data_IF_964794791514
#
_entry.id   IF_964794791514
#
_cell.length_a   1.000
_cell.length_b   1.000
_cell.length_c   1.000
_cell.angle_alpha   90.00
_cell.angle_beta   90.00
_cell.angle_gamma   90.00
#
_symmetry.space_group_name_H-M   'P 1'
#
loop_
_entity.id
_entity.type
_entity.pdbx_description
1 polymer ?
#
# COMPACT_ATOMS: atom_id res chain seq x y z
N UNK A 1 -20.71 -63.50 2.22
CA UNK A 1 -22.23 -63.29 1.87
C UNK A 1 -22.46 -62.05 3.36
N UNK A 2 -23.02 -60.82 2.15
CA UNK A 2 -24.27 -60.88 0.83
C UNK A 2 -24.29 -60.18 0.02
N UNK A 3 -24.64 -59.84 -1.38
CA UNK A 3 -25.24 -58.73 -1.88
C UNK A 3 -26.54 -58.35 -2.21
N UNK A 4 -27.22 -57.87 -3.31
CA UNK A 4 -26.47 -56.59 -4.30
C UNK A 4 -26.66 -55.27 -3.74
N UNK A 5 -27.25 -53.93 -4.40
CA UNK A 5 -27.67 -53.40 -5.76
C UNK A 5 -26.90 -52.09 -5.61
N UNK A 6 -26.39 -51.41 -6.91
CA UNK A 6 -26.77 -51.30 -8.15
C UNK A 6 -28.74 -50.78 -8.39
N UNK A 7 -28.47 -50.01 -9.87
CA UNK A 7 -29.65 -49.08 -10.54
C UNK A 7 -29.96 -47.72 -9.87
N UNK A 8 -29.21 -47.05 -10.62
CA UNK A 8 -29.47 -45.99 -11.96
C UNK A 8 -31.17 -45.53 -11.66
N UNK A 9 -31.05 -44.21 -12.03
CA UNK A 9 -30.40 -43.19 -13.10
C UNK A 9 -31.70 -42.86 -13.63
N UNK A 10 -31.17 -41.49 -14.41
CA UNK A 10 -32.23 -40.73 -15.41
C UNK A 10 -31.31 -39.96 -16.09
N UNK A 11 -31.65 -40.04 -17.39
CA UNK A 11 -30.77 -38.70 -18.31
C UNK A 11 -32.64 -38.26 -18.76
N UNK A 12 -32.33 -36.90 -19.15
CA UNK A 12 -33.17 -36.15 -19.47
C UNK A 12 -32.44 -35.23 -20.42
N UNK A 13 -32.53 -35.32 -21.99
CA UNK A 13 -31.84 -35.01 -22.74
C UNK A 13 -32.78 -33.36 -23.23
N UNK A 14 -32.26 -32.28 -24.12
CA UNK A 14 -32.61 -31.89 -24.92
C UNK A 14 -33.96 -30.69 -24.48
N UNK A 15 -33.23 -29.39 -24.70
CA UNK A 15 -33.85 -28.48 -25.94
C UNK A 15 -32.88 -27.49 -26.61
N UNK A 16 -32.42 -27.64 -27.69
CA UNK A 16 -31.67 -27.19 -28.78
C UNK A 16 -32.60 -25.95 -29.35
N UNK A 17 -32.63 -24.74 -28.82
CA UNK A 17 -33.51 -23.69 -29.41
C UNK A 17 -32.42 -22.64 -30.45
N UNK A 18 -32.68 -23.01 -32.08
CA UNK A 18 -31.75 -22.09 -32.83
C UNK A 18 -33.00 -21.61 -33.65
N UNK A 19 -32.73 -20.15 -33.10
CA UNK A 19 -33.06 -19.19 -34.22
C UNK A 19 -33.53 -18.09 -33.08
N UNK A 20 -33.37 -17.29 -34.08
CA UNK A 20 -33.28 -16.68 -35.00
C UNK A 20 -32.71 -14.90 -35.18
N UNK A 21 -31.89 -14.24 -36.77
CA UNK A 21 -31.07 -13.28 -36.85
C UNK A 21 -32.39 -11.56 -36.27
N UNK A 22 -31.42 -10.75 -36.29
CA UNK A 22 -32.18 -9.53 -36.01
C UNK A 22 -32.76 -8.44 -34.94
N UNK A 23 -32.19 -7.83 -33.98
CA UNK A 23 -32.39 -7.18 -32.84
C UNK A 23 -31.66 -5.82 -32.47
N UNK A 24 -31.07 -5.06 -33.12
CA UNK A 24 -30.59 -3.74 -32.36
C UNK A 24 -31.34 -3.24 -31.66
N UNK A 25 -31.24 -3.59 -30.64
CA UNK A 25 -32.17 -2.99 -29.50
C UNK A 25 -31.29 -2.69 -28.56
N UNK A 26 -30.93 -0.99 -28.02
CA UNK A 26 -30.23 -0.41 -27.19
C UNK A 26 -31.66 -0.44 -25.76
N UNK A 27 -31.16 -1.54 -24.91
CA UNK A 27 -30.91 -1.32 -23.67
C UNK A 27 -30.33 -0.55 -22.94
N UNK A 28 -30.39 0.46 -22.72
CA UNK A 28 -29.27 1.71 -21.28
C UNK A 28 -28.89 1.02 -20.38
N UNK A 29 -28.13 -0.34 -19.97
CA UNK A 29 -27.92 -0.92 -18.64
C UNK A 29 -27.30 0.74 -18.45
N UNK A 30 -28.05 1.51 -17.50
CA UNK A 30 -26.74 2.56 -16.81
C UNK A 30 -26.06 1.56 -15.75
N UNK A 31 -24.72 1.26 -16.55
CA UNK A 31 -23.60 0.80 -15.35
C UNK A 31 -23.06 1.86 -14.98
N UNK A 32 -24.10 1.40 -13.09
CA UNK A 32 -23.40 2.54 -12.09
C UNK A 32 -21.98 1.75 -11.60
N UNK A 33 -21.19 2.10 -12.68
CA UNK A 33 -19.08 1.87 -12.55
C UNK A 33 -19.03 2.24 -10.90
N UNK A 34 -19.51 1.80 -10.08
CA UNK A 34 -18.73 1.38 -8.82
C UNK A 34 -17.39 0.92 -9.33
N UNK A 35 -16.24 1.75 -9.34
CA UNK A 35 -14.88 1.49 -9.89
C UNK A 35 -14.38 0.82 -8.82
N UNK A 36 -14.24 -0.38 -9.05
CA UNK A 36 -13.88 -1.63 -7.42
C UNK A 36 -12.48 -1.32 -8.43
N UNK A 37 -12.25 -0.33 -7.06
CA UNK A 37 -10.41 -0.13 -6.99
C UNK A 37 -9.78 -1.30 -7.53
N UNK A 38 -8.72 -1.55 -7.73
CA UNK A 38 -7.18 -2.42 -8.35
C UNK A 38 -6.85 -2.87 -7.38
N UNK A 39 -6.49 -3.88 -7.08
CA UNK A 39 -5.47 -4.23 -6.08
C UNK A 39 -4.08 -3.64 -5.81
N UNK A 40 -3.63 -3.16 -7.37
CA UNK A 40 -2.40 -2.16 -6.99
C UNK A 40 -2.53 -0.95 -6.18
N UNK A 41 -3.86 -0.19 -6.86
CA UNK A 41 -4.46 0.99 -5.66
C UNK A 41 -4.68 0.83 -4.81
N UNK A 42 -5.18 -0.30 -3.50
CA UNK A 42 -5.18 -0.87 -2.66
C UNK A 42 -3.73 -0.82 -1.88
N UNK A 43 -2.88 -1.85 -2.35
CA UNK A 43 -1.46 -2.16 -1.94
C UNK A 43 -0.80 -0.50 -2.03
N UNK A 44 -0.81 -0.02 -2.93
CA UNK A 44 -0.18 1.49 -3.17
C UNK A 44 -0.75 2.67 -1.97
N UNK A 45 -1.94 2.81 -1.73
CA UNK A 45 -2.36 3.72 -0.40
C UNK A 45 -1.84 2.56 0.98
N UNK A 46 -1.75 1.48 1.19
CA UNK A 46 -1.84 0.47 2.12
C UNK A 46 0.00 1.22 2.79
N UNK A 47 0.85 1.40 0.81
CA UNK A 47 2.28 1.34 1.12
C UNK A 47 2.33 2.86 1.63
N UNK A 48 1.40 3.77 1.11
CA UNK A 48 1.48 5.22 1.80
C UNK A 48 1.47 5.30 2.84
N UNK A 49 0.73 4.89 3.37
CA UNK A 49 -0.25 4.65 4.62
C UNK A 49 1.03 4.16 5.79
N UNK A 50 1.54 3.07 5.20
CA UNK A 50 3.02 2.57 6.11
C UNK A 50 4.42 3.62 6.05
N UNK A 51 4.61 4.43 4.82
CA UNK A 51 5.57 5.26 4.48
C UNK A 51 5.49 6.38 5.45
N UNK A 52 3.76 7.07 6.21
CA UNK A 52 3.70 7.98 6.89
C UNK A 52 3.92 7.83 8.45
N UNK A 53 3.19 6.11 8.51
CA UNK A 53 3.44 5.70 9.85
C UNK A 53 4.47 5.46 10.21
N UNK A 54 5.90 5.19 9.68
CA UNK A 54 7.25 4.82 9.68
C UNK A 54 7.19 6.64 10.24
N UNK A 55 7.56 7.51 9.41
CA UNK A 55 8.12 9.12 10.17
C UNK A 55 7.13 9.34 11.33
N UNK A 56 6.39 9.43 11.45
CA UNK A 56 5.21 9.99 12.67
C UNK A 56 5.60 9.01 13.99
N UNK A 57 5.94 7.62 13.73
CA UNK A 57 6.75 6.82 14.77
C UNK A 57 8.31 6.95 15.07
N UNK A 58 9.07 7.68 14.05
CA UNK A 58 10.30 8.69 13.95
C UNK A 58 10.08 9.86 14.90
N UNK A 59 9.29 10.73 14.50
CA UNK A 59 8.87 12.33 15.43
C UNK A 59 8.19 11.13 16.53
N UNK A 60 7.30 10.38 17.24
CA UNK A 60 7.37 10.56 18.69
C UNK A 60 8.34 9.82 19.26
N UNK A 61 9.58 8.80 18.61
CA UNK A 61 10.40 7.86 18.74
C UNK A 61 9.68 6.91 19.59
N UNK A 62 8.67 6.33 19.05
CA UNK A 62 7.79 4.57 19.40
C UNK A 62 8.97 3.72 19.15
N UNK A 63 9.65 3.08 19.96
CA UNK A 63 10.14 2.70 19.73
C UNK A 63 10.10 1.12 19.27
N UNK A 64 8.40 0.54 19.51
CA UNK A 64 8.15 -0.99 19.42
C UNK A 64 7.55 -0.39 18.11
N UNK A 65 6.74 0.84 17.76
CA UNK A 65 6.31 0.74 16.55
C UNK A 65 6.77 0.99 14.74
N UNK A 66 8.64 1.42 15.71
CA UNK A 66 9.46 1.61 14.70
C UNK A 66 9.79 0.39 14.23
N UNK A 67 10.38 -0.56 15.62
CA UNK A 67 10.59 -2.19 15.36
C UNK A 67 9.58 -2.83 14.51
N UNK A 68 8.24 -2.90 14.59
CA UNK A 68 7.14 -3.45 14.01
C UNK A 68 7.12 -2.68 12.36
N UNK A 69 7.70 -1.70 12.11
CA UNK A 69 7.21 -1.24 10.93
C UNK A 69 8.26 -1.39 10.30
N UNK A 70 9.61 -2.20 10.79
CA UNK A 70 10.80 -2.43 9.80
C UNK A 70 10.77 -3.87 9.79
N UNK A 71 11.65 -3.99 7.76
CA UNK A 71 12.00 -5.36 7.17
C UNK A 71 12.97 -5.71 7.80
N UNK A 72 13.65 -5.13 7.67
CA UNK A 72 15.31 -5.10 8.33
C UNK A 72 15.49 -4.61 9.52
N UNK A 73 16.07 -5.73 10.31
CA UNK A 73 15.40 -5.13 12.05
C UNK A 73 17.00 -4.36 12.30
N UNK A 74 16.81 -3.09 12.55
CA UNK A 74 17.60 -2.59 13.26
C UNK A 74 17.41 -2.57 15.15
N UNK A 75 18.37 -2.97 15.42
CA UNK A 75 18.16 -2.61 17.47
C UNK A 75 17.99 -0.99 17.85
N UNK A 76 16.82 -0.74 18.05
CA UNK A 76 16.54 0.25 18.86
C UNK A 76 16.87 0.54 20.03
N UNK A 77 17.33 -1.03 20.73
CA UNK A 77 17.10 -1.16 22.20
C UNK A 77 15.53 -1.59 22.70
N UNK A 78 15.59 -1.22 24.24
CA UNK A 78 14.41 -1.52 24.75
C UNK A 78 14.04 0.45 25.29
N UNK A 79 12.60 0.99 25.30
CA UNK A 79 12.78 2.40 25.83
C UNK A 79 11.22 2.36 26.20
N UNK A 80 11.18 3.75 26.72
CA UNK A 80 9.89 4.48 26.61
C UNK A 80 9.31 4.86 25.24
N UNK A 81 8.20 5.77 25.04
CA UNK A 81 8.30 6.68 24.03
C UNK A 81 8.33 8.36 24.47
N UNK A 82 9.62 9.03 24.13
CA UNK A 82 10.54 10.01 24.34
C UNK A 82 9.00 11.46 24.47
N UNK A 83 8.48 11.15 23.09
CA UNK A 83 7.35 12.28 22.62
C UNK A 83 6.29 11.83 22.20
N UNK A 84 5.34 11.39 23.34
CA UNK A 84 4.37 10.53 22.48
C UNK A 84 3.01 11.05 21.99
N UNK A 85 2.70 11.18 21.03
CA UNK A 85 2.19 11.71 20.06
C UNK A 85 2.40 13.20 19.38
N UNK A 86 3.48 13.25 19.92
CA UNK A 86 4.19 14.41 19.05
C UNK A 86 3.67 14.82 17.71
N UNK A 87 3.89 13.67 16.67
CA UNK A 87 3.23 13.10 15.39
C UNK A 87 1.68 13.88 14.83
N UNK A 88 1.09 13.87 16.17
CA UNK A 88 -0.02 14.85 15.99
C UNK A 88 -0.11 16.28 15.34
N UNK A 89 0.97 17.30 16.15
CA UNK A 89 1.32 18.79 15.96
C UNK A 89 1.35 18.18 14.65
N UNK A 90 2.23 17.37 13.67
CA UNK A 90 2.17 17.70 12.50
C UNK A 90 1.26 17.82 11.57
N UNK A 91 0.06 17.54 11.38
CA UNK A 91 -1.39 17.22 11.19
C UNK A 91 -1.16 16.81 9.93
N UNK A 92 -2.24 17.73 8.37
CA UNK A 92 -0.93 17.44 6.86
C UNK A 92 0.34 18.45 6.86
N UNK A 93 1.00 18.85 7.54
CA UNK A 93 2.29 19.47 7.23
C UNK A 93 3.48 18.67 6.65
N UNK A 94 3.03 17.80 5.75
CA UNK A 94 3.74 17.08 4.99
C UNK A 94 3.39 16.97 3.29
N UNK A 95 4.72 16.38 2.70
CA UNK A 95 4.57 16.15 1.22
C UNK A 95 4.80 15.10 1.07
N UNK A 96 3.76 13.77 0.21
CA UNK A 96 4.66 12.66 -0.43
C UNK A 96 4.69 12.60 -1.47
N UNK A 97 6.21 12.03 -1.77
CA UNK A 97 6.23 12.02 -2.92
C UNK A 97 6.72 10.54 -3.49
N UNK A 98 5.93 9.60 -4.08
CA UNK A 98 6.20 8.33 -4.29
C UNK A 98 6.50 8.02 -5.90
N UNK A 99 7.75 6.95 -5.89
CA UNK A 99 8.09 6.81 -6.93
C UNK A 99 7.60 5.27 -7.05
N UNK A 100 7.15 5.05 -8.47
CA UNK A 100 6.40 3.68 -8.85
C UNK A 100 7.31 2.73 -10.12
N UNK A 101 7.96 1.72 -9.74
CA UNK A 101 8.67 1.07 -10.26
C UNK A 101 8.39 -0.02 -11.37
N UNK A 102 8.42 0.01 -12.28
CA UNK A 102 7.99 -0.49 -13.23
C UNK A 102 8.13 -2.20 -13.24
N UNK A 103 8.97 -2.85 -11.94
CA UNK A 103 8.62 -3.77 -11.73
C UNK A 103 8.25 -4.68 -10.96
N UNK A 104 7.86 -6.26 -11.06
CA UNK A 104 6.84 -7.13 -10.76
C UNK A 104 7.19 -7.24 -8.96
N UNK A 105 7.85 -6.62 -8.56
CA UNK A 105 8.55 -6.51 -7.16
C UNK A 105 6.84 -5.68 -6.05
N UNK A 106 6.67 -6.10 -5.37
CA UNK A 106 5.87 -4.95 -4.43
C UNK A 106 6.82 -4.24 -3.26
N UNK A 107 7.03 -3.31 -4.08
CA UNK A 107 8.31 -2.36 -3.45
C UNK A 107 8.00 -0.98 -4.04
N UNK A 108 7.85 -0.01 -3.26
CA UNK A 108 8.06 1.84 -3.45
C UNK A 108 8.66 2.28 -2.97
N UNK A 109 9.18 3.24 -3.51
CA UNK A 109 9.94 4.49 -2.78
C UNK A 109 9.87 5.74 -2.62
N UNK A 110 10.10 6.56 -1.87
CA UNK A 110 9.51 7.78 -0.94
C UNK A 110 10.18 8.80 -0.94
N UNK A 111 10.10 10.21 -1.81
CA UNK A 111 10.77 11.16 -0.90
C UNK A 111 9.65 11.98 0.35
N UNK A 112 9.62 12.18 1.56
CA UNK A 112 9.03 12.83 2.32
C UNK A 112 9.21 13.92 2.84
N UNK A 113 8.71 15.06 2.65
CA UNK A 113 9.17 16.16 3.40
C UNK A 113 7.96 16.75 4.25
N UNK A 114 8.73 16.97 5.57
CA UNK A 114 7.63 17.19 6.98
C UNK A 114 8.03 18.20 7.85
N UNK A 115 6.97 18.61 8.53
CA UNK A 115 7.41 19.49 9.81
C UNK A 115 7.20 18.81 10.99
N UNK A 116 8.68 18.58 11.29
CA UNK A 116 9.30 17.68 12.70
C UNK A 116 8.88 18.73 14.14
N UNK A 117 7.54 18.23 14.52
CA UNK A 117 7.63 19.24 15.79
C UNK A 117 8.02 19.90 16.77
N UNK A 118 8.60 18.51 17.15
CA UNK A 118 10.13 18.73 18.43
C UNK A 118 10.95 19.26 17.63
N UNK A 119 11.39 19.73 16.82
CA UNK A 119 12.73 20.11 16.50
C UNK A 119 11.73 21.31 15.44
N UNK A 120 10.88 22.10 15.60
CA UNK A 120 10.10 22.88 15.06
C UNK A 120 10.64 23.49 13.70
N UNK A 121 11.15 22.68 12.95
CA UNK A 121 11.73 22.59 11.40
C UNK A 121 11.29 21.69 10.32
N UNK A 122 11.56 22.05 9.19
CA UNK A 122 11.14 21.20 8.09
C UNK A 122 12.11 20.11 7.89
N UNK A 123 12.03 18.97 7.70
CA UNK A 123 13.00 17.44 7.86
C UNK A 123 12.24 16.97 6.07
N UNK A 124 13.16 16.20 5.90
CA UNK A 124 13.35 15.05 4.76
C UNK A 124 13.90 13.78 5.23
N UNK A 125 13.07 12.84 4.24
CA UNK A 125 13.55 11.33 4.54
C UNK A 125 13.29 10.30 3.52
N UNK A 126 14.33 9.54 3.13
CA UNK A 126 13.97 9.00 1.57
C UNK A 126 13.77 7.68 2.01
N UNK A 127 12.98 6.78 1.75
CA UNK A 127 11.90 5.29 2.45
C UNK A 127 12.29 4.81 1.41
N UNK A 128 12.00 3.53 1.51
CA UNK A 128 11.94 2.25 0.24
C UNK A 128 10.91 1.59 1.46
N UNK A 129 9.62 1.32 1.03
CA UNK A 129 8.85 0.65 1.48
C UNK A 129 8.21 -0.68 1.11
N UNK A 130 8.49 -1.62 1.52
CA UNK A 130 8.48 -3.17 1.09
C UNK A 130 6.97 -3.91 1.42
N UNK A 131 6.32 -5.05 0.96
CA UNK A 131 5.80 -5.64 1.48
C UNK A 131 6.15 -7.34 2.01
N UNK A 132 5.97 -7.46 3.46
CA UNK A 132 6.98 -8.56 4.00
C UNK A 132 6.02 -10.15 3.68
N UNK A 133 6.68 -10.56 2.62
CA UNK A 133 5.94 -11.69 1.84
C UNK A 133 5.76 -12.52 3.50
N UNK A 134 5.99 -12.50 4.96
CA UNK A 134 6.14 -13.41 6.43
C UNK A 134 4.56 -13.13 6.71
N UNK A 135 4.47 -11.81 6.93
CA UNK A 135 2.84 -11.01 7.76
C UNK A 135 2.03 -10.24 6.69
N UNK A 136 2.40 -10.05 5.44
CA UNK A 136 1.48 -10.02 4.25
C UNK A 136 1.97 -8.17 4.39
N UNK A 137 1.78 -7.28 5.41
CA UNK A 137 2.29 -5.86 5.74
C UNK A 137 3.18 -5.00 4.70
N UNK A 138 2.92 -3.90 4.39
CA UNK A 138 3.89 -2.47 4.07
C UNK A 138 4.67 -2.18 5.02
N UNK A 139 6.24 -2.54 5.11
CA UNK A 139 7.07 -2.20 6.22
C UNK A 139 8.48 -1.03 5.54
N UNK A 140 8.72 -0.04 6.19
CA UNK A 140 10.03 0.50 5.70
C UNK A 140 11.57 -0.48 5.30
N UNK A 141 12.44 -0.28 4.59
CA UNK A 141 13.28 -1.40 4.54
C UNK A 141 14.20 -2.02 5.84
N UNK A 142 14.64 -0.46 5.97
CA UNK A 142 15.47 -0.57 7.37
C UNK A 142 15.66 0.95 8.13
N UNK A 143 16.42 1.08 8.96
CA UNK A 143 16.06 2.33 9.49
C UNK A 143 17.52 3.13 9.02
N UNK A 144 16.95 4.74 8.38
CA UNK A 144 16.96 5.69 7.99
C UNK A 144 17.61 5.11 6.27
N UNK A 145 17.50 3.92 5.59
CA UNK A 145 17.31 3.69 4.14
C UNK A 145 18.32 4.80 3.48
N UNK A 146 17.68 5.88 3.18
CA UNK A 146 18.41 7.56 2.83
C UNK A 146 19.76 7.66 2.87
N UNK A 147 20.14 7.86 4.12
CA UNK A 147 21.46 7.83 4.61
C UNK A 147 22.65 7.14 3.83
N UNK A 148 22.29 5.73 3.64
CA UNK A 148 23.08 4.69 3.36
C UNK A 148 22.76 4.71 1.46
N UNK A 149 21.92 4.47 1.50
CA UNK A 149 21.29 4.55 0.32
C UNK A 149 21.24 5.89 -0.66
N UNK A 150 20.96 5.68 -2.53
CA UNK A 150 20.38 7.46 -2.90
C UNK A 150 19.36 7.05 -3.28
N UNK A 151 18.28 7.51 -3.53
CA UNK A 151 17.04 7.58 -3.79
C UNK A 151 16.81 7.70 -5.56
N UNK A 152 17.68 8.68 -5.76
CA UNK A 152 17.97 9.15 -7.10
C UNK A 152 18.65 8.21 -8.06
N UNK A 153 19.96 7.50 -7.02
CA UNK A 153 20.43 6.24 -7.71
C UNK A 153 19.43 4.93 -8.14
N UNK A 154 18.53 4.77 -7.28
CA UNK A 154 17.78 3.74 -7.50
C UNK A 154 16.27 4.21 -8.39
N UNK A 155 16.26 5.30 -8.30
CA UNK A 155 14.75 5.88 -9.57
C UNK A 155 14.69 6.42 -10.66
N UNK A 156 15.87 7.10 -11.18
CA UNK A 156 17.03 7.57 -11.90
C UNK A 156 16.70 8.91 -12.28
N UNK A 157 15.68 9.18 -13.72
CA UNK A 157 14.93 10.33 -13.67
C UNK A 157 13.66 9.98 -13.72
N UNK A 158 13.02 9.20 -13.17
CA UNK A 158 11.59 9.35 -12.22
C UNK A 158 11.02 10.47 -11.80
N UNK A 159 9.50 10.49 -12.38
CA UNK A 159 9.37 11.79 -11.99
C UNK A 159 8.28 11.28 -11.23
N UNK A 160 8.15 11.71 -9.63
CA UNK A 160 7.14 11.15 -8.73
C UNK A 160 5.78 11.28 -8.63
N UNK A 161 5.21 10.18 -8.64
CA UNK A 161 3.41 10.67 -8.23
C UNK A 161 3.65 11.93 -6.63
N UNK A 162 2.88 12.74 -6.66
CA UNK A 162 2.83 13.76 -5.49
C UNK A 162 1.81 13.30 -4.83
N UNK A 163 1.95 12.35 -3.92
CA UNK A 163 0.21 11.63 -3.15
C UNK A 163 -0.61 12.80 -2.08
N UNK A 164 0.23 13.53 -1.49
CA UNK A 164 0.00 14.60 -0.34
C UNK A 164 0.55 15.56 -0.87
N UNK A 165 0.07 16.90 -0.40
CA UNK A 165 0.70 18.04 -0.74
C UNK A 165 0.37 18.89 0.51
N UNK A 166 1.23 19.37 0.87
CA UNK A 166 1.14 20.50 2.23
C UNK A 166 0.64 21.93 1.68
N UNK A 167 -0.27 21.91 2.52
CA UNK A 167 -1.24 23.12 2.23
C UNK A 167 -2.33 23.33 1.37
N UNK A 168 -2.20 22.20 0.21
CA UNK A 168 -3.16 22.37 0.14
C UNK A 168 -4.49 21.20 0.44
N UNK A 169 -5.93 21.39 0.27
CA UNK A 169 -7.04 21.08 1.29
C UNK A 169 -7.28 19.91 0.29
N UNK A 170 -7.61 18.26 0.93
CA UNK A 170 -8.43 17.42 -0.11
C UNK A 170 -9.41 17.96 -0.56
#
# INVERSE_FOLDING_TARGET
MKKVKFVSGMCVAGMLVLGGMAGCGKSETKSTANQQESQKERDMKEADKAAMEYVRAGIDVDIAKLNDLQYEKYDFGEGSIPHPGASKEMKERYDLYRYDLKEEKAEYYYHVVYYHPIQKAQKSEDLKVVRDEKDGKWKNYEWAWGTVNSLESTVGSMKPTHVHKWGQKE
#
